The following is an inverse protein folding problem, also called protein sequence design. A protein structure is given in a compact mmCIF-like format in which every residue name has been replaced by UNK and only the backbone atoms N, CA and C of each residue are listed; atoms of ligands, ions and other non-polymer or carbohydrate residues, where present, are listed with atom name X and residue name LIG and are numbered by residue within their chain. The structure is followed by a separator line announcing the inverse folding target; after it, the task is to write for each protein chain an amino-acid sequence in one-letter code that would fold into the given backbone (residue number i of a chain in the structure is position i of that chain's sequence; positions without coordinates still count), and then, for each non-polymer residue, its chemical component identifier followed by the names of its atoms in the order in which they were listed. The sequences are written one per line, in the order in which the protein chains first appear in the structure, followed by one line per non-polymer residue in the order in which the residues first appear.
data_IF_429451283465
#
_entry.id   IF_429451283465
#
_cell.length_a   1.000
_cell.length_b   1.000
_cell.length_c   1.000
_cell.angle_alpha   90.00
_cell.angle_beta   90.00
_cell.angle_gamma   90.00
#
_symmetry.space_group_name_H-M   'P 1'
#
loop_
_entity.id
_entity.type
_entity.pdbx_description
1 polymer ?
#
# COMPACT_ATOMS: atom_id res chain seq x y z
N UNK A 1 11.77 17.59 68.13
CA UNK A 1 13.13 16.91 66.91
C UNK A 1 12.04 16.67 65.71
N UNK A 2 12.04 17.67 64.74
CA UNK A 2 10.95 17.25 63.43
C UNK A 2 12.06 17.26 62.61
N UNK A 3 11.96 15.64 61.91
CA UNK A 3 12.70 15.29 61.05
C UNK A 3 12.21 15.55 59.24
N UNK A 4 13.48 16.61 58.97
CA UNK A 4 12.63 17.07 57.69
C UNK A 4 12.55 16.03 56.79
N UNK A 5 11.73 15.66 56.21
CA UNK A 5 11.24 14.79 54.81
C UNK A 5 12.09 15.42 53.43
N UNK A 6 13.52 14.87 52.94
CA UNK A 6 14.30 15.08 51.87
C UNK A 6 13.01 15.19 50.56
N UNK A 7 12.79 16.08 49.90
CA UNK A 7 11.89 15.80 48.58
C UNK A 7 12.94 15.58 47.39
N UNK A 8 12.47 14.19 47.40
CA UNK A 8 13.37 13.56 45.87
C UNK A 8 12.90 14.19 45.09
N UNK A 9 12.83 14.93 44.18
CA UNK A 9 12.61 15.67 42.89
C UNK A 9 12.64 14.53 42.14
N UNK A 10 11.89 14.73 40.78
CA UNK A 10 11.50 13.26 39.67
C UNK A 10 13.05 13.81 39.05
N UNK A 11 13.72 12.36 39.16
CA UNK A 11 14.60 11.41 38.65
C UNK A 11 14.05 11.87 37.19
N UNK A 12 14.64 13.22 36.66
CA UNK A 12 15.16 13.16 35.18
C UNK A 12 15.64 11.78 34.63
N UNK A 13 14.89 11.59 33.21
CA UNK A 13 14.47 10.27 32.94
C UNK A 13 16.11 10.19 31.92
N UNK A 14 16.72 9.77 32.68
CA UNK A 14 17.98 9.21 31.33
C UNK A 14 17.57 8.53 29.87
N UNK A 15 17.81 9.67 29.29
CA UNK A 15 17.46 9.34 27.48
C UNK A 15 17.90 7.60 27.57
N UNK A 16 16.42 7.19 26.99
CA UNK A 16 16.59 5.64 26.83
C UNK A 16 17.08 6.01 25.30
N UNK A 17 18.47 5.57 25.71
CA UNK A 17 19.25 4.89 24.21
C UNK A 17 18.81 3.73 23.81
N UNK A 18 18.24 4.54 22.56
CA UNK A 18 17.76 2.68 21.64
C UNK A 18 18.78 1.96 21.50
N UNK A 19 18.47 0.62 21.65
CA UNK A 19 19.30 -0.22 21.76
C UNK A 19 20.13 -0.58 20.18
N UNK A 20 21.50 -0.89 19.80
CA UNK A 20 21.77 -1.10 18.84
C UNK A 20 21.65 -1.78 17.92
N UNK A 21 20.60 -3.32 18.65
CA UNK A 21 20.24 -4.15 17.81
C UNK A 21 18.38 -3.55 17.59
N UNK A 22 17.82 -2.19 18.06
CA UNK A 22 16.65 -2.31 17.97
C UNK A 22 16.50 -2.09 16.68
N UNK A 23 16.90 -0.98 15.87
CA UNK A 23 16.87 0.03 14.67
C UNK A 23 17.07 -1.12 13.57
N UNK A 24 18.12 -2.05 13.79
CA UNK A 24 18.33 -3.01 13.11
C UNK A 24 17.30 -3.90 12.58
N UNK A 25 16.45 -4.61 14.26
CA UNK A 25 15.62 -5.31 14.05
C UNK A 25 14.17 -5.02 13.67
N UNK A 26 14.41 -3.02 13.82
CA UNK A 26 13.39 -2.16 13.04
C UNK A 26 13.23 -2.34 11.51
N UNK A 27 14.57 -2.33 10.94
CA UNK A 27 14.56 -1.86 9.46
C UNK A 27 13.99 -3.16 8.42
N UNK A 28 14.72 -4.70 9.39
CA UNK A 28 14.81 -5.89 8.44
C UNK A 28 12.65 -6.18 8.56
N UNK A 29 12.01 -5.97 10.01
CA UNK A 29 10.63 -5.64 9.55
C UNK A 29 10.25 -5.35 8.99
N UNK A 30 10.27 -3.72 8.65
CA UNK A 30 9.78 -2.86 7.76
C UNK A 30 10.15 -3.45 6.62
N UNK A 31 11.45 -3.86 6.29
CA UNK A 31 11.49 -4.42 4.55
C UNK A 31 10.97 -5.60 4.49
N UNK A 32 11.03 -6.28 5.07
CA UNK A 32 9.81 -7.50 5.09
C UNK A 32 8.19 -7.26 4.77
N UNK A 33 8.02 -6.29 5.71
CA UNK A 33 6.74 -5.66 5.22
C UNK A 33 6.46 -5.06 3.59
N UNK A 34 7.25 -4.36 3.26
CA UNK A 34 7.57 -3.74 1.82
C UNK A 34 7.57 -5.06 1.06
N UNK A 35 8.39 -5.95 0.81
CA UNK A 35 8.55 -7.10 0.46
C UNK A 35 7.06 -7.83 0.06
N UNK A 36 6.37 -8.28 1.08
CA UNK A 36 5.33 -8.79 1.63
C UNK A 36 3.98 -7.87 0.82
N UNK A 37 3.95 -6.66 0.96
CA UNK A 37 2.78 -5.96 -0.14
C UNK A 37 3.22 -5.57 -1.46
N UNK A 38 4.71 -5.86 -2.07
CA UNK A 38 5.12 -6.07 -3.03
C UNK A 38 4.90 -7.50 -3.74
N UNK A 39 4.79 -7.99 -2.93
CA UNK A 39 4.54 -9.69 -3.80
C UNK A 39 3.25 -9.39 -3.78
N UNK A 40 2.27 -8.99 -2.88
CA UNK A 40 0.83 -8.94 -2.75
C UNK A 40 -0.05 -8.19 -4.22
N UNK A 41 0.89 -6.91 -4.10
CA UNK A 41 0.55 -6.03 -5.55
C UNK A 41 1.11 -6.80 -6.64
N UNK A 42 2.15 -7.60 -6.72
CA UNK A 42 2.51 -8.08 -8.19
C UNK A 42 1.25 -8.93 -8.69
N UNK A 43 1.10 -10.28 -7.41
CA UNK A 43 0.10 -10.87 -7.34
C UNK A 43 -1.40 -10.43 -7.78
N UNK A 44 -1.57 -9.20 -7.13
CA UNK A 44 -3.35 -8.36 -7.55
C UNK A 44 -3.11 -7.95 -9.26
N UNK A 45 -1.80 -7.66 -9.69
CA UNK A 45 -1.67 -7.04 -11.03
C UNK A 45 -1.92 -7.63 -11.89
N UNK A 46 -1.46 -9.37 -11.79
CA UNK A 46 -2.09 -10.12 -12.71
C UNK A 46 -3.86 -10.52 -12.05
N UNK A 47 -4.29 -11.06 -11.25
CA UNK A 47 -5.55 -10.56 -11.19
C UNK A 47 -6.11 -9.38 -11.72
N UNK A 48 -5.90 -8.34 -11.83
CA UNK A 48 -6.35 -7.37 -12.63
C UNK A 48 -6.38 -7.19 -14.24
N UNK A 49 -4.91 -7.98 -14.54
CA UNK A 49 -4.95 -8.54 -15.94
C UNK A 49 -5.89 -9.43 -16.20
N UNK A 50 -6.17 -10.68 -15.87
CA UNK A 50 -6.78 -11.84 -15.68
C UNK A 50 -8.58 -11.29 -15.90
N UNK A 51 -8.72 -10.79 -15.10
CA UNK A 51 -10.25 -10.31 -15.27
C UNK A 51 -10.81 -9.16 -16.29
N UNK A 52 -9.89 -8.30 -16.35
CA UNK A 52 -10.04 -7.26 -17.71
C UNK A 52 -9.80 -8.09 -18.84
N UNK A 53 -9.05 -8.91 -19.39
CA UNK A 53 -9.09 -9.57 -20.17
C UNK A 53 -10.19 -10.76 -20.33
N UNK A 54 -10.54 -11.27 -19.32
CA UNK A 54 -11.62 -12.64 -19.39
C UNK A 54 -12.89 -12.09 -19.62
N UNK A 55 -13.05 -10.14 -18.98
CA UNK A 55 -14.23 -10.04 -19.61
C UNK A 55 -14.47 -9.51 -20.83
N UNK A 56 -13.39 -8.63 -21.28
CA UNK A 56 -13.08 -8.17 -22.34
C UNK A 56 -13.50 -9.42 -23.85
N UNK A 57 -12.62 -10.58 -23.50
CA UNK A 57 -12.86 -11.56 -24.61
C UNK A 57 -14.30 -12.51 -24.29
N UNK A 58 -14.67 -12.62 -22.92
CA UNK A 58 -15.41 -14.07 -22.44
C UNK A 58 -17.43 -12.68 -23.20
N UNK A 59 -17.44 -11.52 -22.26
CA UNK A 59 -18.41 -10.84 -22.92
C UNK A 59 -18.76 -9.56 -23.70
N UNK A 60 -17.59 -8.82 -23.37
CA UNK A 60 -17.04 -7.51 -24.87
C UNK A 60 -17.41 -8.10 -25.98
N UNK A 61 -16.48 -8.83 -26.51
CA UNK A 61 -16.26 -9.66 -28.01
C UNK A 61 -17.51 -10.09 -28.54
N UNK A 62 -18.37 -11.50 -27.61
CA UNK A 62 -19.36 -11.65 -28.22
C UNK A 62 -20.72 -10.51 -28.03
N UNK A 63 -20.44 -9.63 -27.54
CA UNK A 63 -21.44 -8.54 -27.92
C UNK A 63 -21.36 -7.02 -28.59
N UNK A 64 -20.27 -7.77 -29.43
CA UNK A 64 -19.74 -6.49 -30.29
C UNK A 64 -18.92 -5.08 -29.26
N UNK A 65 -18.81 -5.32 -28.53
CA UNK A 65 -18.66 -4.22 -27.44
C UNK A 65 -17.22 -4.16 -27.35
N UNK A 66 -16.12 -4.46 -27.77
CA UNK A 66 -14.44 -5.10 -27.40
C UNK A 66 -13.85 -3.42 -28.26
N UNK A 67 -14.78 -3.24 -29.03
CA UNK A 67 -14.09 -1.34 -29.48
C UNK A 67 -14.86 -0.26 -28.84
N UNK A 68 -15.48 -0.48 -27.59
CA UNK A 68 -16.27 0.55 -27.14
C UNK A 68 -15.51 0.94 -26.13
N UNK A 69 -14.59 1.80 -26.00
CA UNK A 69 -14.00 2.75 -24.76
C UNK A 69 -14.64 2.62 -23.64
N UNK A 70 -15.56 3.00 -23.65
CA UNK A 70 -16.59 2.72 -21.96
C UNK A 70 -16.84 1.64 -21.55
N UNK A 71 -16.87 0.46 -22.49
CA UNK A 71 -17.49 -1.36 -22.22
C UNK A 71 -15.60 -1.35 -21.63
N UNK A 72 -14.75 -0.91 -22.65
CA UNK A 72 -13.58 -1.26 -22.41
C UNK A 72 -12.90 -0.62 -20.66
N UNK A 73 -13.76 0.40 -20.34
CA UNK A 73 -12.92 1.18 -19.37
C UNK A 73 -13.62 0.79 -18.24
N UNK A 74 -14.88 0.46 -18.12
CA UNK A 74 -15.62 -0.54 -17.01
C UNK A 74 -15.18 -1.59 -17.05
N UNK A 75 -14.41 -2.59 -17.81
CA UNK A 75 -13.65 -3.88 -17.91
C UNK A 75 -12.54 -3.97 -16.79
N UNK A 76 -11.77 -2.91 -17.61
CA UNK A 76 -10.29 -2.16 -16.24
C UNK A 76 -10.88 -1.84 -15.01
N UNK A 77 -12.21 -1.11 -14.67
CA UNK A 77 -12.35 -0.77 -13.40
C UNK A 77 -12.57 -1.71 -12.82
N UNK A 78 -13.63 -2.79 -13.01
CA UNK A 78 -13.89 -4.04 -12.72
C UNK A 78 -12.79 -4.81 -12.20
N UNK A 79 -11.77 -5.01 -12.78
CA UNK A 79 -10.29 -5.95 -12.75
C UNK A 79 -9.86 -5.32 -11.60
N UNK A 80 -9.78 -3.78 -11.98
CA UNK A 80 -8.79 -2.86 -10.88
C UNK A 80 -9.65 -2.99 -9.33
N UNK A 81 -10.67 -3.09 -9.05
CA UNK A 81 -11.48 -2.77 -7.88
C UNK A 81 -11.64 -4.50 -7.50
N UNK A 82 -11.44 -5.22 -8.37
CA UNK A 82 -11.80 -7.13 -7.64
C UNK A 82 -9.93 -7.21 -7.22
N UNK A 83 -8.99 -6.35 -8.18
CA UNK A 83 -7.52 -6.63 -7.84
C UNK A 83 -7.11 -5.66 -5.86
N UNK A 84 -7.57 -4.29 -5.98
CA UNK A 84 -7.62 -3.61 -4.82
C UNK A 84 -8.49 -4.33 -3.87
N UNK A 85 -9.54 -4.63 -3.69
CA UNK A 85 -10.06 -5.47 -2.60
C UNK A 85 -9.58 -7.17 -2.40
N UNK A 86 -9.28 -7.38 -3.18
CA UNK A 86 -7.83 -8.72 -3.07
C UNK A 86 -6.65 -8.15 -2.22
N UNK A 87 -6.16 -6.79 -2.89
CA UNK A 87 -4.86 -6.73 -1.67
C UNK A 87 -5.27 -5.85 -0.70
N UNK A 88 -6.26 -5.82 -0.53
CA UNK A 88 -7.11 -5.26 0.87
C UNK A 88 -6.48 -6.53 2.08
N UNK A 89 -7.81 -7.51 1.34
CA UNK A 89 -7.14 -8.66 2.04
C UNK A 89 -6.42 -8.97 2.88
N UNK A 90 -5.59 -9.33 1.65
CA UNK A 90 -4.45 -10.19 1.62
C UNK A 90 -2.69 -9.05 2.46
N UNK A 91 -2.98 -8.01 2.54
CA UNK A 91 -2.44 -6.81 2.78
C UNK A 91 -2.93 -6.95 4.42
N UNK A 92 -4.06 -6.57 5.04
CA UNK A 92 -4.94 -6.89 6.44
C UNK A 92 -4.41 -8.07 6.94
N UNK A 93 -4.48 -9.05 6.51
CA UNK A 93 -4.51 -10.66 7.55
C UNK A 93 -2.44 -10.41 7.47
N UNK A 94 -1.97 -10.64 6.08
CA UNK A 94 -0.50 -10.82 6.24
C UNK A 94 0.66 -9.79 6.88
N UNK A 95 0.36 -8.89 5.72
CA UNK A 95 1.37 -7.58 6.34
C UNK A 95 1.19 -6.69 6.87
N UNK A 96 0.20 -6.11 7.28
CA UNK A 96 -0.39 -5.19 8.63
C UNK A 96 -1.22 -5.77 9.57
N UNK A 97 -0.73 -7.48 9.89
CA UNK A 97 -1.88 -7.97 11.08
C UNK A 97 -1.65 -7.90 12.01
N UNK A 98 -0.29 -7.30 12.80
CA UNK A 98 -0.35 -6.94 14.11
C UNK A 98 -0.48 -5.55 14.45
N UNK A 99 -0.78 -4.26 12.68
CA UNK A 99 -1.31 -3.41 13.12
C UNK A 99 -2.74 -3.25 13.03
N UNK A 100 -3.18 -4.34 12.32
CA UNK A 100 -4.88 -4.07 12.14
C UNK A 100 -5.54 -5.31 12.83
N UNK A 101 -4.82 -6.52 14.13
CA UNK A 101 -5.34 -6.98 14.58
C UNK A 101 -5.83 -8.38 13.56
N UNK A 102 -5.35 -8.16 12.47
CA UNK A 102 -5.96 -8.85 11.41
C UNK A 102 -7.77 -9.03 11.09
N UNK A 103 -8.06 -7.39 11.71
CA UNK A 103 -9.29 -6.96 10.96
C UNK A 103 -9.70 -6.38 9.86
N UNK A 104 -10.94 -7.11 9.53
CA UNK A 104 -11.13 -6.58 8.43
C UNK A 104 -12.11 -5.40 8.87
N UNK A 105 -12.31 -4.04 8.33
CA UNK A 105 -13.26 -2.94 8.13
C UNK A 105 -13.31 -2.45 7.20
N UNK A 106 -15.06 -2.02 7.16
CA UNK A 106 -15.21 -1.56 6.08
C UNK A 106 -14.44 0.09 5.90
N UNK A 107 -14.53 0.46 7.08
CA UNK A 107 -13.72 2.21 7.13
C UNK A 107 -12.31 1.78 6.92
N UNK A 108 -11.30 0.92 7.03
CA UNK A 108 -10.06 1.00 6.57
C UNK A 108 -10.04 0.01 5.34
N UNK A 109 -10.76 -0.24 4.70
CA UNK A 109 -10.98 -0.94 3.01
C UNK A 109 -11.00 0.78 2.05
N UNK A 110 -11.90 1.31 2.59
CA UNK A 110 -12.63 2.59 2.05
C UNK A 110 -10.74 3.65 2.04
N UNK A 111 -10.88 3.13 3.01
CA UNK A 111 -8.92 4.55 3.43
C UNK A 111 -7.80 3.37 2.16
N UNK A 112 -8.19 2.69 2.35
CA UNK A 112 -7.20 1.66 1.68
C UNK A 112 -7.15 1.96 0.15
N UNK A 113 -8.11 1.68 -0.23
CA UNK A 113 -8.87 2.57 -1.97
C UNK A 113 -8.44 4.04 -2.00
N UNK A 114 -8.63 4.87 -1.36
CA UNK A 114 -8.72 6.15 -1.04
C UNK A 114 -6.84 6.21 -1.50
N UNK A 115 -6.18 5.52 -0.71
CA UNK A 115 -4.47 5.64 -0.67
C UNK A 115 -4.03 5.19 -2.01
N UNK A 116 -4.66 4.12 -2.76
CA UNK A 116 -4.69 3.82 -3.85
C UNK A 116 -4.43 4.44 -4.92
N UNK A 117 -5.01 5.43 -4.80
CA UNK A 117 -5.28 6.46 -5.91
C UNK A 117 -4.53 7.69 -6.14
N UNK A 118 -4.27 7.47 -5.06
CA UNK A 118 -2.25 8.81 -4.68
C UNK A 118 -1.34 7.63 -5.55
N UNK A 119 -1.10 6.60 -5.54
CA UNK A 119 -0.29 6.06 -6.33
C UNK A 119 -0.64 5.91 -7.80
N UNK A 120 -1.37 5.49 -7.61
CA UNK A 120 -2.08 5.70 -9.54
C UNK A 120 -1.51 7.25 -9.88
N UNK A 121 -1.88 7.97 -9.37
CA UNK A 121 -1.65 9.48 -9.32
C UNK A 121 0.08 10.15 -9.77
N UNK A 122 1.21 8.99 -8.92
CA UNK A 122 1.99 9.29 -8.65
C UNK A 122 2.77 8.39 -9.92
N UNK A 123 2.14 7.56 -10.00
CA UNK A 123 2.36 6.80 -11.09
C UNK A 123 2.58 7.75 -12.74
N UNK A 124 0.98 7.71 -13.05
CA UNK A 124 1.17 8.61 -13.99
C UNK A 124 1.59 10.09 -14.52
N UNK A 125 1.83 10.77 -13.28
CA UNK A 125 2.88 11.77 -13.27
C UNK A 125 4.43 11.74 -13.07
N UNK A 126 4.92 10.60 -12.92
CA UNK A 126 5.95 10.26 -12.83
C UNK A 126 6.44 9.76 -14.41
N UNK A 127 5.68 8.60 -14.97
CA UNK A 127 5.41 8.11 -16.54
C UNK A 127 5.49 9.64 -17.17
N UNK A 128 5.21 10.67 -17.16
CA UNK A 128 4.76 11.98 -18.29
C UNK A 128 5.98 12.60 -17.90
N UNK A 129 6.34 12.92 -16.93
CA UNK A 129 7.83 13.68 -16.20
C UNK A 129 9.21 12.55 -17.51
N UNK A 130 9.22 11.13 -16.75
CA UNK A 130 10.03 10.36 -17.25
C UNK A 130 10.70 10.01 -18.64
N UNK A 131 8.73 9.75 -19.52
CA UNK A 131 9.15 9.69 -20.64
C UNK A 131 10.02 11.02 -22.04
N UNK A 132 9.95 12.38 -21.55
CA UNK A 132 10.61 13.05 -21.78
C UNK A 132 11.93 13.31 -21.92
N UNK A 133 12.51 12.46 -21.08
CA UNK A 133 14.15 12.10 -20.60
C UNK A 133 14.75 10.98 -20.99
N UNK A 134 13.88 10.23 -20.57
CA UNK A 134 14.23 8.36 -20.33
C UNK A 134 13.43 7.91 -21.65
N UNK A 135 14.44 6.31 -22.22
CA UNK A 135 14.06 6.10 -22.78
C UNK A 135 12.55 5.07 -22.40
N UNK A 136 11.65 4.85 -23.26
CA UNK A 136 10.34 4.18 -23.10
C UNK A 136 10.35 3.12 -22.05
N UNK A 137 11.47 2.03 -22.25
CA UNK A 137 11.65 0.96 -21.41
C UNK A 137 11.93 1.35 -19.90
N UNK A 138 12.47 2.61 -19.66
CA UNK A 138 12.64 3.00 -18.23
C UNK A 138 11.88 4.36 -17.54
N UNK A 139 11.08 4.34 -18.55
CA UNK A 139 10.19 5.73 -18.46
C UNK A 139 8.98 4.96 -18.05
N UNK A 140 8.73 3.52 -18.43
CA UNK A 140 7.78 2.74 -17.94
C UNK A 140 8.13 1.93 -16.47
N UNK A 141 9.33 2.05 -16.26
CA UNK A 141 9.49 1.09 -15.00
C UNK A 141 9.66 2.20 -13.59
N UNK A 142 10.64 2.94 -13.80
CA UNK A 142 10.87 4.07 -12.76
C UNK A 142 9.58 4.49 -11.68
N UNK A 143 8.78 4.56 -12.76
CA UNK A 143 6.85 5.46 -12.18
C UNK A 143 6.70 3.97 -11.43
N UNK A 144 6.43 2.49 -11.68
CA UNK A 144 5.55 1.86 -11.18
C UNK A 144 6.83 1.53 -9.22
N UNK A 145 7.91 2.06 -9.71
CA UNK A 145 9.01 1.64 -8.08
C UNK A 145 8.39 2.93 -7.27
N UNK A 146 7.89 4.12 -7.98
CA UNK A 146 7.55 5.26 -7.27
C UNK A 146 6.11 5.32 -6.15
N UNK A 147 5.05 4.65 -7.62
CA UNK A 147 3.88 4.73 -7.09
C UNK A 147 4.14 3.05 -5.97
N UNK A 148 4.61 2.02 -6.11
CA UNK A 148 5.13 1.02 -4.91
C UNK A 148 5.03 1.40 -3.48
N UNK A 149 6.31 2.86 -3.87
CA UNK A 149 6.97 3.38 -1.97
C UNK A 149 5.79 4.14 -2.19
N UNK A 150 5.07 5.03 -2.89
CA UNK A 150 3.84 5.66 -2.23
C UNK A 150 2.79 4.76 -1.41
N UNK A 151 2.13 3.89 -2.64
CA UNK A 151 1.26 3.05 -2.11
C UNK A 151 1.34 2.73 -0.65
N UNK A 152 3.04 1.69 -0.54
CA UNK A 152 3.14 1.43 1.07
C UNK A 152 3.14 2.64 2.33
N UNK A 153 3.42 3.21 1.60
CA UNK A 153 3.57 4.35 2.91
C UNK A 153 2.04 4.95 2.89
N UNK A 154 1.58 5.66 2.20
CA UNK A 154 0.48 5.45 2.23
C UNK A 154 -0.53 4.86 2.94
N UNK A 155 -0.59 3.40 2.97
CA UNK A 155 -1.42 2.05 3.31
C UNK A 155 -0.64 2.33 4.78
N UNK A 156 0.32 2.02 4.57
CA UNK A 156 0.88 1.87 6.30
C UNK A 156 0.36 3.05 7.14
N UNK A 157 1.19 4.49 6.44
CA UNK A 157 0.40 5.55 7.38
C UNK A 157 -1.18 5.73 7.86
N UNK A 158 -1.93 5.56 6.41
CA UNK A 158 -3.64 5.95 6.91
C UNK A 158 -4.30 5.14 7.13
N UNK A 159 -3.81 3.82 6.73
CA UNK A 159 -4.59 2.38 6.97
C UNK A 159 -4.43 2.09 8.07
N UNK A 160 -3.46 1.67 8.43
CA UNK A 160 -2.84 0.86 9.40
C UNK A 160 -2.00 0.85 10.57
N UNK A 161 -1.91 2.54 10.68
CA UNK A 161 -1.11 3.11 11.63
C UNK A 161 -2.15 3.30 13.36
N UNK A 162 -3.59 3.17 12.81
CA UNK A 162 -4.40 3.43 13.66
C UNK A 162 -4.79 2.34 14.90
N UNK A 163 -3.75 1.57 15.10
CA UNK A 163 -4.13 0.44 15.53
C UNK A 163 -3.30 0.80 17.31
N UNK A 164 -2.99 1.29 17.60
CA UNK A 164 -2.27 1.68 18.48
C UNK A 164 -2.99 2.57 19.88
N UNK A 165 -4.37 2.64 20.14
CA UNK A 165 -4.86 2.68 21.39
C UNK A 165 -5.52 2.03 21.97
#
# INVERSE_FOLDING_TARGET
MTQKRVDDGPRMNDGQQTPPGALRAMLIREGRKMLSFGLIGAVNGVVNYVITVGVTLLALVPMGLATNDIALGLAKALGWAVAVSNSYLFNTLFTFSRESGGRLSWATYLRFVASGTVGLAVEVLSFLFAVRYLPLALAAIVPIGLAFVANFTMARIFVFSSGSR
#
